data_IF_703412759589
#
_entry.id   IF_703412759589
#
_cell.length_a   1.000
_cell.length_b   1.000
_cell.length_c   1.000
_cell.angle_alpha   90.00
_cell.angle_beta   90.00
_cell.angle_gamma   90.00
#
_symmetry.space_group_name_H-M   'P 1'
#
loop_
_entity.id
_entity.type
_entity.pdbx_description
1 polymer ?
#
# COMPACT_ATOMS: atom_id res chain seq x y z
N UNK A 1 9.32 -1.04 53.98
CA UNK A 1 9.50 -2.14 52.74
C UNK A 1 7.94 -1.83 51.71
N UNK A 2 8.26 -1.13 50.61
CA UNK A 2 9.26 -1.88 49.21
C UNK A 2 8.94 -3.06 48.91
N UNK A 3 8.89 -2.76 47.60
CA UNK A 3 9.46 -3.50 46.51
C UNK A 3 7.84 -4.76 46.23
N UNK A 4 6.96 -4.02 45.28
CA UNK A 4 7.05 -4.38 43.52
C UNK A 4 6.88 -5.35 42.82
N UNK A 5 6.26 -5.79 41.83
CA UNK A 5 5.80 -5.03 40.93
C UNK A 5 5.90 -6.38 40.13
N UNK A 6 4.84 -5.64 38.59
CA UNK A 6 5.26 -6.33 37.28
C UNK A 6 3.68 -6.31 36.82
N UNK A 7 3.40 -5.62 36.27
CA UNK A 7 2.30 -4.98 35.26
C UNK A 7 3.41 -4.88 34.11
N UNK A 8 3.05 -5.96 32.88
CA UNK A 8 4.02 -6.09 31.31
C UNK A 8 3.28 -4.85 30.80
N UNK A 9 3.87 -3.80 30.82
CA UNK A 9 3.78 -2.19 30.02
C UNK A 9 4.32 -2.42 28.62
N UNK A 10 3.94 -3.18 27.55
CA UNK A 10 4.60 -3.08 26.46
C UNK A 10 4.89 -1.45 25.71
N UNK A 11 6.39 -1.21 26.36
CA UNK A 11 6.72 0.21 25.67
C UNK A 11 7.24 0.20 23.79
N UNK A 12 6.28 0.43 23.28
CA UNK A 12 6.83 0.57 21.73
C UNK A 12 7.29 1.64 21.62
N UNK A 13 8.57 1.33 21.58
CA UNK A 13 9.13 2.63 20.99
C UNK A 13 9.34 3.01 19.65
N UNK A 14 8.10 4.16 19.38
CA UNK A 14 8.32 4.93 18.62
C UNK A 14 9.45 5.54 18.45
N UNK A 15 9.88 5.44 17.78
CA UNK A 15 11.32 5.76 17.19
C UNK A 15 10.91 7.07 16.33
N UNK A 16 11.54 8.89 17.00
CA UNK A 16 11.12 9.86 16.47
C UNK A 16 11.84 9.86 15.15
N UNK A 17 11.23 9.58 13.85
CA UNK A 17 11.74 10.16 12.78
C UNK A 17 11.32 11.46 12.34
N UNK A 18 12.26 12.48 12.88
CA UNK A 18 12.61 13.45 12.63
C UNK A 18 12.78 13.73 10.79
N UNK A 19 11.34 14.46 10.15
CA UNK A 19 11.63 14.32 8.76
C UNK A 19 12.01 15.54 8.49
N UNK A 20 13.43 15.52 8.13
CA UNK A 20 14.42 16.33 7.16
C UNK A 20 13.61 16.07 5.77
N UNK A 21 12.77 17.39 5.19
CA UNK A 21 12.36 17.03 3.87
C UNK A 21 12.99 17.66 2.84
N UNK A 22 14.42 16.31 2.32
CA UNK A 22 14.96 16.73 1.46
C UNK A 22 14.15 16.01 0.09
N UNK A 23 13.64 17.54 -0.44
CA UNK A 23 13.01 17.83 -2.08
C UNK A 23 14.07 16.86 -2.60
N UNK A 24 13.85 16.18 -2.88
CA UNK A 24 14.17 15.15 -4.29
C UNK A 24 13.35 15.43 -5.16
N UNK A 25 13.24 16.41 -6.48
CA UNK A 25 13.01 16.20 -7.32
C UNK A 25 12.89 15.13 -8.17
N UNK A 26 11.93 14.34 -8.06
CA UNK A 26 12.85 13.50 -9.05
C UNK A 26 12.74 13.67 -10.35
N UNK A 27 13.58 14.04 -11.08
CA UNK A 27 13.60 14.20 -12.74
C UNK A 27 13.38 12.45 -13.00
N UNK A 28 12.16 12.01 -13.46
CA UNK A 28 11.71 10.09 -13.78
C UNK A 28 13.07 10.25 -14.48
N UNK A 29 14.05 9.78 -14.63
CA UNK A 29 14.80 8.77 -15.71
C UNK A 29 13.73 7.95 -16.29
N UNK A 30 13.53 8.03 -17.16
CA UNK A 30 12.93 6.74 -17.97
C UNK A 30 13.62 5.20 -17.92
N UNK A 31 13.79 5.01 -16.93
CA UNK A 31 14.18 3.44 -16.34
C UNK A 31 14.03 2.64 -17.57
N UNK A 32 15.04 2.40 -18.46
CA UNK A 32 14.95 1.53 -19.33
C UNK A 32 14.48 -0.08 -19.38
N UNK A 33 13.35 -0.41 -19.63
CA UNK A 33 12.79 -1.78 -19.23
C UNK A 33 13.91 -2.63 -20.32
N UNK A 34 13.99 -3.39 -19.83
CA UNK A 34 14.22 -5.20 -20.36
C UNK A 34 13.51 -5.62 -21.47
N UNK A 35 13.72 -5.54 -22.90
CA UNK A 35 13.51 -5.54 -23.75
C UNK A 35 12.68 -7.27 -24.11
N UNK A 36 12.99 -8.25 -23.69
CA UNK A 36 12.68 -9.51 -23.02
C UNK A 36 11.38 -9.54 -22.42
N UNK A 37 10.97 -8.72 -21.15
CA UNK A 37 9.98 -8.73 -20.61
C UNK A 37 8.96 -8.01 -21.64
N UNK A 38 9.26 -7.38 -22.21
CA UNK A 38 8.42 -7.09 -23.52
C UNK A 38 7.74 -7.82 -24.72
N UNK A 39 8.46 -8.80 -25.33
CA UNK A 39 8.44 -9.86 -25.79
C UNK A 39 8.19 -11.12 -25.35
N UNK A 40 8.67 -11.53 -24.01
CA UNK A 40 8.01 -12.85 -23.29
C UNK A 40 7.68 -12.83 -22.68
N UNK A 41 7.03 -14.06 -21.83
CA UNK A 41 6.50 -14.39 -20.71
C UNK A 41 7.38 -13.72 -19.39
N UNK A 42 7.14 -13.25 -18.46
CA UNK A 42 7.35 -13.03 -17.37
C UNK A 42 7.85 -14.31 -16.71
N UNK A 43 9.20 -14.37 -16.26
CA UNK A 43 8.70 -15.25 -15.04
C UNK A 43 8.56 -15.31 -13.73
N UNK A 44 8.01 -14.03 -13.01
CA UNK A 44 6.74 -14.02 -12.35
C UNK A 44 6.10 -14.03 -12.24
N UNK A 45 5.04 -14.71 -11.52
CA UNK A 45 3.52 -14.98 -11.50
C UNK A 45 2.85 -14.50 -10.99
N UNK A 46 1.41 -14.20 -11.45
CA UNK A 46 0.43 -13.47 -10.19
C UNK A 46 0.13 -14.37 -9.08
N UNK A 47 -0.14 -13.99 -7.93
CA UNK A 47 -0.13 -14.20 -6.51
C UNK A 47 -1.73 -13.85 -6.16
N UNK A 48 -1.77 -14.85 -5.13
CA UNK A 48 -3.17 -14.16 -4.51
C UNK A 48 -2.72 -15.05 -3.36
N UNK A 49 -3.72 -14.32 -1.75
CA UNK A 49 -4.01 -15.44 -0.93
C UNK A 49 -4.88 -16.21 -1.05
N UNK A 50 -3.95 -17.68 -0.43
CA UNK A 50 -4.99 -18.61 -0.52
C UNK A 50 -6.19 -18.62 0.33
N UNK A 51 -7.26 -18.98 -0.74
CA UNK A 51 -8.07 -19.32 -0.11
C UNK A 51 -9.44 -18.09 -0.03
N UNK A 52 -8.86 -16.68 -0.44
CA UNK A 52 -9.91 -15.62 -0.41
C UNK A 52 -10.68 -15.32 -1.65
N UNK A 53 -11.77 -15.33 -1.53
CA UNK A 53 -12.72 -15.02 -3.13
C UNK A 53 -12.25 -14.26 -3.71
N UNK A 54 -11.76 -14.06 -5.27
CA UNK A 54 -11.14 -13.33 -6.19
C UNK A 54 -11.84 -12.20 -6.42
N UNK A 55 -13.34 -11.64 -6.26
CA UNK A 55 -13.92 -11.18 -6.45
C UNK A 55 -14.55 -10.31 -5.32
N UNK A 56 -14.68 -10.87 -4.61
CA UNK A 56 -15.22 -9.88 -3.40
C UNK A 56 -14.16 -8.77 -3.18
N UNK A 57 -14.82 -7.66 -2.03
CA UNK A 57 -14.17 -6.52 -1.72
C UNK A 57 -12.86 -7.46 -0.49
N UNK A 58 -11.84 -7.12 -0.49
CA UNK A 58 -10.80 -7.11 -0.09
C UNK A 58 -9.87 -6.52 0.21
N UNK A 59 -8.84 -6.19 1.27
CA UNK A 59 -7.41 -5.99 1.74
C UNK A 59 -6.80 -6.85 1.58
N UNK A 60 -5.65 -6.80 0.66
CA UNK A 60 -4.82 -8.33 1.18
C UNK A 60 -3.02 -7.78 1.09
N UNK A 61 -2.52 -8.31 1.92
CA UNK A 61 -0.80 -8.12 2.29
C UNK A 61 -0.35 -9.20 1.73
N UNK A 62 1.15 -8.85 1.11
CA UNK A 62 1.96 -9.86 0.49
C UNK A 62 3.40 -9.27 1.01
N UNK A 63 4.14 -10.21 1.47
CA UNK A 63 5.40 -10.33 2.04
C UNK A 63 6.51 -10.83 1.46
N UNK A 64 7.27 -10.01 1.18
CA UNK A 64 8.68 -11.38 0.72
C UNK A 64 10.30 -10.93 1.36
N UNK A 65 10.54 -11.22 2.10
CA UNK A 65 11.88 -11.20 2.78
C UNK A 65 12.86 -11.82 1.74
N UNK A 66 14.04 -11.12 1.71
CA UNK A 66 15.34 -11.58 1.03
C UNK A 66 16.46 -11.12 1.50
N UNK A 67 17.58 -11.55 0.84
CA UNK A 67 19.16 -10.96 1.15
C UNK A 67 19.86 -10.56 -0.25
N UNK A 68 20.85 -9.55 0.17
CA UNK A 68 21.69 -8.92 -1.43
C UNK A 68 23.01 -9.04 -0.35
N UNK A 69 23.98 -9.61 -0.51
CA UNK A 69 25.56 -9.54 -0.27
C UNK A 69 25.89 -7.94 -0.67
N UNK A 70 25.58 -6.93 -0.80
CA UNK A 70 25.46 -6.00 -0.69
C UNK A 70 24.73 -5.00 -1.42
N UNK A 71 24.65 -3.51 -0.99
CA UNK A 71 23.86 -2.83 -1.48
C UNK A 71 23.91 -2.50 -2.91
N UNK A 72 22.78 -2.50 -3.87
CA UNK A 72 23.39 -2.79 -4.99
C UNK A 72 23.17 -0.96 -5.65
N UNK A 73 23.73 -0.65 -6.87
CA UNK A 73 23.93 1.03 -7.16
C UNK A 73 21.92 1.17 -8.02
N UNK A 74 21.76 0.00 -8.74
CA UNK A 74 20.21 -0.13 -9.25
C UNK A 74 19.34 -1.36 -9.22
N UNK A 75 18.36 -1.72 -8.46
CA UNK A 75 17.53 -2.36 -8.65
C UNK A 75 16.18 -2.06 -9.34
N UNK A 76 15.98 -2.78 -10.47
CA UNK A 76 14.77 -2.42 -11.47
C UNK A 76 13.84 -3.52 -10.93
N UNK A 77 12.02 -3.14 -10.91
CA UNK A 77 11.33 -3.84 -10.43
C UNK A 77 10.51 -3.27 -11.27
N UNK A 78 9.28 -3.93 -12.09
CA UNK A 78 7.94 -3.57 -12.35
C UNK A 78 7.11 -4.59 -11.80
N UNK A 79 6.01 -3.65 -11.28
CA UNK A 79 4.93 -3.64 -10.18
C UNK A 79 3.77 -3.49 -10.51
N UNK A 80 2.60 -4.40 -10.84
CA UNK A 80 1.00 -4.43 -10.91
C UNK A 80 0.03 -5.11 -9.72
N UNK A 81 -0.88 -4.20 -9.58
CA UNK A 81 -2.15 -5.34 -9.45
C UNK A 81 -3.43 -5.09 -9.64
N UNK A 82 -4.23 -5.84 -9.07
CA UNK A 82 -5.77 -6.20 -9.69
C UNK A 82 -6.34 -5.83 -8.38
N UNK A 83 -6.80 -4.76 -7.53
CA UNK A 83 -7.53 -4.08 -8.21
C UNK A 83 -6.18 -2.75 -8.18
N UNK A 84 -5.92 -2.27 -7.02
CA UNK A 84 -4.96 -0.94 -6.71
C UNK A 84 -3.66 -1.48 -5.84
N UNK A 85 -2.43 -1.33 -5.77
CA UNK A 85 -1.38 -1.55 -4.78
C UNK A 85 -1.08 -0.48 -4.11
N UNK A 86 -0.03 -0.18 -2.63
CA UNK A 86 0.81 0.30 -2.82
C UNK A 86 1.87 -1.01 -2.58
N UNK A 87 3.58 -0.46 -2.72
CA UNK A 87 4.46 -0.93 -2.48
C UNK A 87 5.16 -0.62 -1.48
N UNK A 88 6.11 -1.00 -0.56
CA UNK A 88 7.08 -1.01 0.27
C UNK A 88 8.15 -1.77 0.30
N UNK A 89 9.17 -0.50 0.40
CA UNK A 89 10.29 -1.56 0.95
C UNK A 89 11.44 -1.12 2.02
N UNK A 90 11.71 -2.52 3.07
CA UNK A 90 12.45 -1.83 4.50
C UNK A 90 11.50 -0.90 5.17
N UNK A 91 10.01 -1.21 4.77
CA UNK A 91 8.73 -0.10 5.56
C UNK A 91 8.46 1.16 5.07
N UNK A 92 9.43 1.73 3.81
CA UNK A 92 8.97 3.03 3.17
C UNK A 92 8.50 2.58 2.04
N UNK A 93 7.02 3.43 1.81
CA UNK A 93 6.52 3.10 0.48
C UNK A 93 7.40 3.90 -0.72
N UNK A 94 7.19 3.01 -1.91
CA UNK A 94 8.50 3.40 -3.14
C UNK A 94 7.04 3.50 -3.91
N UNK A 95 6.09 3.30 -4.44
CA UNK A 95 5.39 3.54 -5.59
C UNK A 95 4.21 2.62 -5.06
N UNK A 96 2.75 3.12 -5.96
CA UNK A 96 1.52 2.67 -5.55
C UNK A 96 1.24 2.81 -7.39
N UNK A 97 0.12 2.06 -7.47
CA UNK A 97 -0.55 1.84 -8.42
C UNK A 97 -2.01 1.06 -9.05
N UNK A 98 -1.86 0.14 -10.10
CA UNK A 98 -1.18 0.45 -11.40
C UNK A 98 -2.12 2.24 -11.76
N UNK A 99 -1.67 2.32 -12.63
CA UNK A 99 -2.46 3.60 -13.69
C UNK A 99 -3.20 2.65 -14.13
N UNK A 100 -4.87 3.37 -14.16
CA UNK A 100 -5.71 2.77 -14.75
C UNK A 100 -5.76 1.85 -16.20
N UNK A 101 -6.33 1.22 -16.48
CA UNK A 101 -6.25 0.84 -17.77
C UNK A 101 -7.53 -0.18 -17.80
N UNK A 102 -7.40 -1.12 -19.18
CA UNK A 102 -8.90 -2.68 -19.58
C UNK A 102 -7.64 -3.37 -19.31
N UNK A 103 -8.26 -5.09 -19.78
CA UNK A 103 -7.73 -6.32 -19.42
C UNK A 103 -6.38 -6.31 -20.68
N UNK A 104 -6.77 -5.23 -21.63
CA UNK A 104 -5.97 -5.66 -22.89
C UNK A 104 -4.50 -4.77 -23.06
N UNK A 105 -5.03 -3.95 -21.77
CA UNK A 105 -3.95 -2.73 -21.90
C UNK A 105 -3.74 -2.33 -20.22
N UNK A 106 -3.29 -3.51 -19.80
CA UNK A 106 -2.95 -3.80 -17.90
C UNK A 106 -1.85 -3.13 -17.85
N UNK A 107 -1.56 -2.12 -17.05
CA UNK A 107 -0.70 -1.13 -16.79
C UNK A 107 0.33 -1.48 -15.67
N UNK A 108 1.61 -1.68 -15.98
CA UNK A 108 2.58 -1.90 -14.81
C UNK A 108 3.34 -0.52 -14.53
N UNK A 109 3.98 -0.44 -13.28
CA UNK A 109 5.25 0.50 -12.72
C UNK A 109 6.37 0.47 -12.86
N UNK A 110 7.07 0.31 -13.43
CA UNK A 110 9.31 0.22 -13.35
C UNK A 110 9.30 1.87 -12.50
N UNK A 111 9.86 0.68 -11.39
CA UNK A 111 11.16 1.84 -10.53
C UNK A 111 12.41 1.20 -10.22
N UNK A 112 12.90 2.34 -9.76
CA UNK A 112 14.65 1.48 -8.90
C UNK A 112 14.57 1.52 -7.70
N UNK A 113 14.34 0.56 -7.03
CA UNK A 113 14.66 0.89 -5.73
C UNK A 113 15.69 0.41 -4.84
N UNK A 114 16.78 0.27 -5.53
CA UNK A 114 18.27 0.45 -4.93
C UNK A 114 18.35 1.78 -3.71
N UNK A 115 17.61 2.87 -3.83
CA UNK A 115 17.97 4.12 -3.12
C UNK A 115 17.56 3.32 -1.48
N UNK A 116 16.50 2.61 -1.33
CA UNK A 116 15.99 1.71 -0.49
C UNK A 116 16.00 0.55 0.24
N UNK A 117 17.27 -0.09 -0.84
CA UNK A 117 17.44 -1.51 0.26
C UNK A 117 19.29 -1.28 0.54
N UNK A 118 19.32 -2.06 1.38
CA UNK A 118 20.65 -2.33 2.07
C UNK A 118 21.73 -3.66 1.59
N UNK A 119 22.39 -3.68 2.33
CA UNK A 119 23.27 -4.98 1.92
C UNK A 119 22.49 -5.92 3.22
N UNK A 120 23.00 -7.21 3.20
CA UNK A 120 21.88 -8.07 4.24
C UNK A 120 20.55 -8.07 4.07
N UNK A 121 19.72 -8.66 4.95
CA UNK A 121 18.03 -8.51 4.75
C UNK A 121 17.61 -7.64 4.51
N UNK A 122 16.69 -7.68 3.82
CA UNK A 122 15.58 -6.73 2.94
C UNK A 122 14.62 -7.10 3.02
N UNK A 123 13.05 -6.21 2.90
CA UNK A 123 12.07 -6.94 2.59
C UNK A 123 11.04 -6.00 1.92
N UNK A 124 10.53 -6.57 1.07
CA UNK A 124 8.81 -6.35 0.28
C UNK A 124 7.82 -6.50 0.80
N UNK A 125 7.13 -5.64 0.57
CA UNK A 125 5.64 -5.51 1.64
C UNK A 125 4.38 -4.99 0.31
N UNK A 126 3.83 -5.56 0.01
CA UNK A 126 2.74 -4.67 -0.64
C UNK A 126 1.01 -5.18 -0.16
N UNK A 127 0.43 -4.09 -0.29
CA UNK A 127 -0.67 -4.30 0.06
C UNK A 127 -1.89 -4.02 -1.15
N UNK A 128 -2.49 -4.54 -1.35
CA UNK A 128 -3.53 -4.58 -2.37
C UNK A 128 -5.20 -4.53 -2.33
N UNK A 129 -5.84 -3.48 -2.74
CA UNK A 129 -7.31 -3.28 -2.44
C UNK A 129 -7.90 -3.92 -4.03
N UNK A 130 -8.63 -5.20 -3.77
CA UNK A 130 -10.19 -5.41 -4.53
C UNK A 130 -10.91 -4.76 -3.62
N UNK A 131 -11.81 -3.61 -4.63
CA UNK A 131 -13.32 -3.20 -4.11
C UNK A 131 -14.16 -3.69 -4.82
N UNK A 132 -13.99 -5.12 -5.04
CA UNK A 132 -14.95 -5.96 -5.77
C UNK A 132 -16.27 -5.51 -6.34
N UNK A 133 -17.62 -5.88 -5.96
CA UNK A 133 -18.97 -5.43 -6.27
C UNK A 133 -18.94 -3.76 -6.50
N UNK A 134 -18.13 -3.35 -5.17
CA UNK A 134 -18.12 -1.69 -5.28
C UNK A 134 -17.08 -1.14 -5.73
N UNK A 135 -16.36 -1.64 -6.65
CA UNK A 135 -15.39 -0.64 -7.87
C UNK A 135 -16.10 0.29 -8.28
N UNK A 136 -15.19 1.33 -8.35
CA UNK A 136 -16.02 2.33 -9.25
C UNK A 136 -15.83 2.35 -10.37
N UNK A 137 -16.75 2.73 -11.44
CA UNK A 137 -17.13 2.09 -12.95
C UNK A 137 -15.88 2.29 -13.95
N UNK A 138 -14.89 3.27 -13.67
CA UNK A 138 -13.37 3.48 -14.60
C UNK A 138 -12.32 2.50 -14.07
N UNK A 139 -12.82 1.49 -13.10
CA UNK A 139 -12.36 0.29 -12.63
C UNK A 139 -12.25 -0.94 -13.30
N UNK A 140 -11.78 -1.03 -14.32
CA UNK A 140 -11.59 -2.40 -15.28
C UNK A 140 -10.59 -3.72 -13.94
N UNK A 141 -11.64 -4.54 -13.64
CA UNK A 141 -10.93 -5.72 -12.64
C UNK A 141 -11.00 -7.48 -13.77
N UNK A 142 -10.30 -8.03 -13.66
CA UNK A 142 -10.53 -9.39 -14.04
C UNK A 142 -11.08 -10.30 -12.49
N UNK A 143 -9.92 -10.16 -11.34
CA UNK A 143 -10.01 -10.78 -10.36
C UNK A 143 -8.78 -10.45 -9.29
N UNK A 144 -9.10 -10.58 -7.98
CA UNK A 144 -7.56 -10.23 -7.32
C UNK A 144 -6.53 -10.67 -7.45
N UNK A 145 -5.10 -9.67 -7.80
CA UNK A 145 -3.62 -10.40 -7.87
C UNK A 145 -3.10 -9.07 -7.85
N UNK A 146 -1.80 -9.92 -7.44
CA UNK A 146 -0.33 -9.17 -7.31
C UNK A 146 0.52 -10.02 -7.80
N UNK A 147 1.74 -9.02 -8.70
CA UNK A 147 2.25 -9.28 -9.92
C UNK A 147 3.75 -8.58 -9.40
N UNK A 148 4.87 -8.63 -9.30
CA UNK A 148 6.32 -8.30 -9.28
C UNK A 148 6.95 -8.38 -9.83
N UNK A 149 8.22 -8.20 -10.90
CA UNK A 149 9.23 -8.95 -11.54
C UNK A 149 10.71 -8.13 -11.16
N UNK A 150 11.38 -8.65 -11.13
CA UNK A 150 12.74 -8.24 -12.03
C UNK A 150 12.74 -7.90 -13.26
N UNK A 151 14.01 -6.68 -13.17
CA UNK A 151 13.83 -6.32 -14.57
C UNK A 151 15.10 -7.24 -14.96
N UNK A 152 15.98 -7.63 -14.72
CA UNK A 152 16.73 -8.94 -14.57
C UNK A 152 17.20 -9.77 -14.05
N UNK A 153 18.28 -10.90 -14.08
CA UNK A 153 18.33 -11.82 -13.82
C UNK A 153 18.87 -11.40 -11.79
N UNK A 154 19.52 -10.35 -11.70
CA UNK A 154 19.92 -9.26 -10.44
C UNK A 154 18.90 -9.58 -9.61
N UNK A 155 17.67 -8.79 -10.02
CA UNK A 155 16.26 -9.03 -9.54
C UNK A 155 15.34 -10.13 -9.61
N UNK A 156 15.85 -10.80 -10.14
CA UNK A 156 14.61 -12.01 -10.09
C UNK A 156 14.21 -12.83 -8.90
N UNK A 157 15.23 -12.67 -8.00
CA UNK A 157 14.57 -13.56 -6.54
C UNK A 157 13.71 -12.64 -5.58
N UNK A 158 13.36 -11.71 -6.54
CA UNK A 158 11.89 -10.62 -5.81
C UNK A 158 10.92 -11.49 -6.39
N UNK A 159 11.05 -11.84 -7.86
CA UNK A 159 9.66 -12.27 -8.85
C UNK A 159 8.63 -13.19 -8.00
N UNK A 160 7.77 -12.11 -8.11
CA UNK A 160 6.15 -13.10 -7.11
C UNK A 160 5.78 -14.53 -8.09
N UNK A 161 5.69 -15.64 -6.85
CA UNK A 161 6.03 -16.71 -7.14
C UNK A 161 5.91 -17.73 -5.47
N UNK A 162 6.05 -18.29 -5.64
CA UNK A 162 5.58 -19.23 -4.37
C UNK A 162 6.29 -19.16 -2.79
N UNK A 163 7.08 -18.29 -2.87
CA UNK A 163 8.48 -17.38 -2.14
C UNK A 163 7.72 -16.12 -1.16
N UNK A 164 6.72 -15.92 -1.76
CA UNK A 164 5.68 -15.21 -0.98
C UNK A 164 4.81 -15.66 -0.01
N UNK A 165 4.90 -14.55 1.26
CA UNK A 165 3.01 -14.90 2.10
C UNK A 165 2.46 -14.11 1.79
N UNK A 166 1.08 -14.23 2.01
CA UNK A 166 -0.01 -13.08 1.97
C UNK A 166 -0.87 -13.57 3.32
N UNK A 167 -1.50 -12.67 3.59
CA UNK A 167 -3.13 -12.80 4.55
C UNK A 167 -3.99 -11.42 3.70
N UNK A 168 -5.40 -11.78 4.07
CA UNK A 168 -6.35 -10.91 4.06
C UNK A 168 -6.33 -10.01 5.28
N UNK A 169 -6.37 -8.60 5.34
CA UNK A 169 -6.63 -7.59 6.61
C UNK A 169 -7.69 -7.63 6.69
N UNK A 170 -8.13 -8.36 7.52
CA UNK A 170 -9.57 -7.78 8.21
C UNK A 170 -9.95 -6.98 8.92
N UNK A 171 -8.70 -5.50 9.18
CA UNK A 171 -9.22 -4.18 9.70
C UNK A 171 -10.01 -3.59 8.82
N UNK A 172 -10.34 -4.02 7.80
CA UNK A 172 -10.66 -2.93 6.27
C UNK A 172 -12.52 -3.45 6.05
N UNK A 173 -13.26 -2.90 6.84
CA UNK A 173 -14.65 -3.01 5.78
C UNK A 173 -15.27 -2.48 4.88
N UNK A 174 -15.56 -2.31 4.15
CA UNK A 174 -16.32 -1.31 2.81
C UNK A 174 -17.61 -0.47 3.28
N UNK A 175 -17.97 0.57 3.67
CA UNK A 175 -19.02 1.38 3.82
C UNK A 175 -19.74 1.74 2.40
N UNK A 176 -20.24 1.20 1.05
CA UNK A 176 -21.17 1.62 0.39
C UNK A 176 -21.59 2.51 0.48
N UNK A 177 -21.83 3.48 -0.57
CA UNK A 177 -22.69 4.44 -0.50
C UNK A 177 -24.09 4.15 -0.17
N UNK A 178 -25.20 4.86 0.06
CA UNK A 178 -26.34 4.47 0.58
C UNK A 178 -27.30 4.87 -0.40
N UNK A 179 -28.51 4.46 -1.22
CA UNK A 179 -29.11 5.14 -1.68
C UNK A 179 -30.25 6.46 -2.01
N UNK A 180 -30.59 6.32 -0.08
CA UNK A 180 -30.74 7.45 0.52
C UNK A 180 -29.59 8.50 0.54
N UNK A 181 -29.04 8.30 0.44
CA UNK A 181 -27.61 9.72 1.09
C UNK A 181 -27.09 9.88 -0.45
N UNK A 182 -27.54 9.53 -1.64
CA UNK A 182 -27.01 10.18 -2.77
C UNK A 182 -28.09 10.42 -3.41
N UNK A 183 -27.94 12.34 -3.99
CA UNK A 183 -29.11 12.29 -4.82
C UNK A 183 -28.12 12.22 -6.49
N UNK A 184 -28.53 10.49 -6.98
CA UNK A 184 -28.26 10.62 -8.16
C UNK A 184 -26.83 9.63 -8.47
N UNK A 185 -25.87 9.56 -9.66
CA UNK A 185 -25.11 8.12 -9.96
C UNK A 185 -24.16 8.53 -9.18
N UNK A 186 -23.90 7.44 -8.30
CA UNK A 186 -22.34 7.05 -7.56
C UNK A 186 -21.70 6.49 -8.53
N UNK A 187 -20.72 6.66 -9.15
CA UNK A 187 -19.59 6.05 -9.85
C UNK A 187 -17.60 6.10 -9.23
N UNK A 188 -18.15 6.16 -7.79
CA UNK A 188 -16.47 6.14 -6.91
C UNK A 188 -17.03 5.08 -5.73
N UNK A 189 -15.54 4.50 -5.53
CA UNK A 189 -15.60 3.21 -4.74
C UNK A 189 -15.88 3.63 -3.43
N UNK A 190 -16.10 2.08 -2.16
CA UNK A 190 -17.26 2.77 -1.06
C UNK A 190 -15.87 3.69 -0.40
N UNK A 191 -16.49 3.69 0.91
CA UNK A 191 -15.98 4.30 2.13
C UNK A 191 -15.03 3.60 2.59
N UNK A 192 -14.32 3.50 3.80
CA UNK A 192 -13.79 2.49 4.49
C UNK A 192 -13.86 2.70 6.09
N UNK A 193 -14.24 1.61 6.52
CA UNK A 193 -14.41 1.21 8.15
C UNK A 193 -13.00 0.59 8.33
N UNK A 194 -11.97 0.99 9.08
CA UNK A 194 -10.86 0.93 9.76
C UNK A 194 -11.60 0.26 10.87
N UNK A 195 -10.37 -0.87 11.75
CA UNK A 195 -10.62 -1.41 12.96
C UNK A 195 -8.89 -1.31 13.03
N UNK A 196 -8.49 -0.35 14.03
CA UNK A 196 -6.90 -0.55 14.00
C UNK A 196 -6.90 -1.87 15.12
N UNK A 197 -7.74 -2.57 15.91
CA UNK A 197 -7.32 -3.82 16.88
C UNK A 197 -6.67 -5.02 15.92
N UNK A 198 -6.97 -5.07 14.84
CA UNK A 198 -7.09 -5.82 13.77
C UNK A 198 -5.84 -5.98 13.02
N UNK A 199 -5.12 -4.78 13.12
CA UNK A 199 -4.36 -4.06 11.80
C UNK A 199 -2.74 -4.70 12.35
N UNK A 200 -2.44 -5.83 11.53
CA UNK A 200 -1.22 -5.79 11.34
C UNK A 200 0.06 -4.80 11.38
N UNK A 201 -0.05 -3.95 12.90
CA UNK A 201 0.69 -2.92 12.81
C UNK A 201 2.34 -3.33 12.71
N UNK A 202 3.39 -2.76 11.89
CA UNK A 202 4.69 -3.29 11.78
C UNK A 202 4.91 -4.29 10.47
N UNK A 203 3.91 -4.75 10.03
CA UNK A 203 3.95 -4.86 8.64
C UNK A 203 4.90 -4.89 8.12
N UNK A 204 4.90 -4.08 7.43
CA UNK A 204 5.72 -3.75 6.17
C UNK A 204 7.30 -3.69 6.53
N UNK A 205 7.72 -3.76 8.08
CA UNK A 205 8.76 -3.37 8.25
C UNK A 205 9.85 -4.91 8.32
N UNK A 206 11.08 -4.81 8.51
CA UNK A 206 12.16 -6.05 8.29
C UNK A 206 11.58 -7.25 9.52
N UNK A 207 11.63 -6.48 10.72
CA UNK A 207 11.53 -7.09 12.04
C UNK A 207 10.30 -7.86 11.86
N UNK A 208 9.29 -7.43 11.36
CA UNK A 208 8.02 -8.02 11.62
C UNK A 208 8.06 -9.74 11.48
N UNK A 209 7.67 -10.29 12.37
CA UNK A 209 7.37 -12.29 12.23
C UNK A 209 6.09 -12.02 11.50
N UNK A 210 5.98 -12.60 10.19
CA UNK A 210 4.99 -13.08 9.21
C UNK A 210 5.48 -14.81 9.10
N UNK A 211 5.95 -15.47 10.08
CA UNK A 211 5.89 -17.11 10.16
C UNK A 211 4.64 -17.89 9.92
N UNK A 212 3.88 -16.47 10.57
CA UNK A 212 2.05 -17.45 10.94
C UNK A 212 1.17 -17.28 9.64
N UNK A 213 2.03 -16.62 8.09
CA UNK A 213 1.32 -15.86 7.37
C UNK A 213 1.36 -17.15 5.89
N UNK A 214 0.31 -17.72 6.02
CA UNK A 214 0.31 -18.57 4.92
C UNK A 214 1.11 -17.96 3.36
N UNK A 215 1.43 -19.45 2.34
CA UNK A 215 1.97 -19.32 1.19
C UNK A 215 0.78 -18.61 0.80
N UNK A 216 1.23 -17.68 -0.49
CA UNK A 216 0.54 -17.23 -1.53
C UNK A 216 0.03 -18.39 -2.52
N UNK A 217 -1.13 -18.29 -2.66
CA UNK A 217 -1.85 -18.71 -4.21
C UNK A 217 -0.53 -18.45 -5.44
N UNK A 218 -0.18 -19.66 -6.40
CA UNK A 218 0.67 -19.27 -7.64
C UNK A 218 -0.48 -19.29 -8.48
N UNK A 219 -0.41 -18.24 -9.75
CA UNK A 219 -1.33 -18.59 -10.55
C UNK A 219 -0.34 -18.49 -11.97
N UNK A 220 -0.86 -18.21 -12.96
CA UNK A 220 -0.02 -18.03 -14.14
C UNK A 220 0.98 -16.75 -14.54
N UNK A 221 2.30 -17.18 -15.29
CA UNK A 221 2.85 -16.09 -15.95
C UNK A 221 2.51 -14.47 -16.06
N UNK A 222 3.07 -13.62 -15.66
CA UNK A 222 2.89 -12.27 -16.74
C UNK A 222 2.93 -12.49 -18.23
N UNK A 223 2.16 -11.91 -19.05
CA UNK A 223 2.02 -11.46 -20.43
C UNK A 223 2.05 -10.50 -20.69
N UNK A 224 3.20 -10.07 -21.53
CA UNK A 224 2.73 -8.77 -22.47
C UNK A 224 2.03 -8.70 -23.34
N UNK A 225 0.98 -7.65 -23.93
CA UNK A 225 -0.33 -7.81 -24.33
C UNK A 225 -0.28 -8.41 -25.46
N UNK A 226 0.91 -8.36 -26.51
CA UNK A 226 1.02 -9.12 -28.10
C UNK A 226 1.54 -10.36 -27.82
N UNK A 227 1.45 -11.33 -26.71
CA UNK A 227 1.69 -12.78 -26.46
C UNK A 227 0.44 -13.28 -26.96
N UNK A 228 1.05 -13.94 -27.81
CA UNK A 228 0.07 -15.02 -28.75
C UNK A 228 0.03 -16.61 -27.32
N UNK A 229 -1.48 -16.40 -27.31
CA UNK A 229 -2.01 -17.76 -26.30
C UNK A 229 -1.46 -17.32 -25.27
N UNK A 230 -2.12 -16.04 -24.66
CA UNK A 230 -1.12 -15.95 -23.24
C UNK A 230 -2.17 -16.36 -21.97
N UNK A 231 -0.98 -16.73 -20.83
CA UNK A 231 -1.83 -17.68 -19.83
C UNK A 231 -2.66 -16.94 -18.62
N UNK A 232 -3.20 -15.36 -19.13
CA UNK A 232 -3.42 -14.67 -18.20
C UNK A 232 -4.35 -13.28 -19.27
N UNK A 233 -5.34 -13.49 -18.70
CA UNK A 233 -6.36 -11.92 -18.56
C UNK A 233 -5.54 -10.67 -18.80
N UNK A 234 -4.60 -10.42 -18.14
CA UNK A 234 -3.70 -9.50 -18.03
C UNK A 234 -2.86 -9.05 -18.81
N UNK A 235 -2.85 -8.12 -20.09
CA UNK A 235 -2.41 -7.83 -20.94
C UNK A 235 -1.27 -7.16 -20.77
N UNK A 236 -0.06 -6.98 -19.93
CA UNK A 236 0.63 -6.15 -19.45
C UNK A 236 1.59 -5.08 -20.53
N UNK A 237 1.66 -4.08 -20.37
CA UNK A 237 1.77 -2.57 -20.96
C UNK A 237 2.63 -1.75 -19.98
N UNK A 238 3.67 -1.51 -20.29
CA UNK A 238 4.26 0.02 -19.68
C UNK A 238 2.93 1.21 -19.24
N UNK A 239 3.22 1.71 -18.30
CA UNK A 239 2.32 2.90 -17.92
C UNK A 239 3.18 3.74 -18.59
N UNK A 240 2.09 4.69 -19.70
CA UNK A 240 2.31 6.21 -20.51
C UNK A 240 2.53 7.30 -20.21
N UNK A 241 2.24 7.60 -18.66
CA UNK A 241 1.68 8.44 -18.08
C UNK A 241 3.02 9.20 -16.99
N UNK A 242 3.55 10.09 -16.18
CA UNK A 242 4.15 10.04 -15.18
C UNK A 242 3.16 9.35 -14.01
N UNK A 243 4.62 8.91 -12.76
CA UNK A 243 3.73 8.64 -11.65
C UNK A 243 3.20 9.93 -10.95
N UNK A 244 2.00 9.37 -9.77
CA UNK A 244 1.18 9.99 -9.21
C UNK A 244 2.10 11.15 -8.15
N UNK A 245 2.19 12.95 -8.27
CA UNK A 245 3.01 13.66 -6.91
C UNK A 245 1.91 13.35 -5.91
N UNK A 246 2.77 13.32 -4.78
CA UNK A 246 1.97 13.73 -3.62
C UNK A 246 2.62 14.37 -2.47
N UNK A 247 2.37 15.41 -2.35
CA UNK A 247 3.06 16.35 -1.11
C UNK A 247 1.91 16.41 0.24
N UNK A 248 2.50 15.86 1.25
CA UNK A 248 2.09 15.81 2.68
C UNK A 248 1.36 17.61 2.88
N UNK A 249 0.11 17.67 3.06
CA UNK A 249 -0.69 19.10 3.30
C UNK A 249 -1.11 18.84 4.60
N UNK A 250 -0.99 20.07 6.02
CA UNK A 250 -1.53 19.82 7.10
C UNK A 250 -2.93 20.92 7.03
N UNK A 251 -3.63 20.26 8.06
CA UNK A 251 -4.72 21.18 7.79
C UNK A 251 -4.97 22.26 8.39
N UNK A 252 -5.69 23.44 8.22
CA UNK A 252 -5.28 24.72 8.71
C UNK A 252 -5.96 24.97 9.62
N UNK A 253 -7.30 24.49 10.39
CA UNK A 253 -7.84 25.29 11.32
C UNK A 253 -8.67 24.22 11.80
N UNK A 254 -9.16 24.52 12.91
CA UNK A 254 -10.21 23.79 13.84
C UNK A 254 -11.65 24.79 13.65
N UNK A 255 -12.59 24.11 13.49
CA UNK A 255 -13.95 25.20 13.26
C UNK A 255 -14.68 24.88 14.12
N UNK A 256 -14.97 23.53 14.35
CA UNK A 256 -15.48 23.21 15.99
C UNK A 256 -14.80 22.07 17.02
N UNK A 257 -14.77 22.11 18.08
CA UNK A 257 -14.30 21.64 18.61
C UNK A 257 -15.30 21.63 20.10
N UNK A 258 -15.78 19.94 20.39
CA UNK A 258 -16.87 19.54 21.44
C UNK A 258 -15.97 18.43 22.23
N UNK A 259 -15.88 18.92 23.63
CA UNK A 259 -15.48 17.66 24.71
C UNK A 259 -14.01 17.71 24.73
N UNK A 260 -13.09 18.74 24.04
CA UNK A 260 -11.88 18.67 24.69
C UNK A 260 -11.65 20.46 23.69
N UNK A 261 -10.41 21.16 24.31
CA UNK A 261 -9.81 22.30 23.94
C UNK A 261 -8.91 21.64 23.17
N UNK A 262 -8.24 22.48 21.83
CA UNK A 262 -7.33 21.71 20.76
C UNK A 262 -6.37 22.56 21.81
N UNK A 263 -4.73 21.95 21.81
CA UNK A 263 -4.16 23.09 21.99
C UNK A 263 -3.73 23.68 20.93
N UNK A 264 -2.71 24.99 21.04
CA UNK A 264 -2.47 26.02 20.49
C UNK A 264 -1.56 25.53 19.31
N UNK A 265 -2.16 25.89 17.96
CA UNK A 265 -1.15 25.42 16.68
C UNK A 265 -2.10 23.98 16.11
N UNK A 266 -2.92 23.37 16.59
CA UNK A 266 -3.20 22.28 16.38
C UNK A 266 -4.51 22.82 14.98
N UNK A 267 -4.44 22.37 13.77
CA UNK A 267 -3.93 21.40 13.50
C UNK A 267 -2.83 21.74 12.16
N UNK A 268 -2.78 23.22 12.23
CA UNK A 268 -1.83 23.70 11.73
C UNK A 268 -0.25 23.72 11.60
N UNK A 269 0.08 23.23 13.10
CA UNK A 269 1.29 22.61 13.43
C UNK A 269 0.77 20.76 13.98
N UNK A 270 2.21 20.45 13.49
CA UNK A 270 2.20 18.65 14.44
C UNK A 270 2.08 18.40 15.73
N UNK A 271 0.89 19.41 16.28
CA UNK A 271 0.92 19.71 17.98
C UNK A 271 -0.19 18.33 18.13
N UNK A 272 0.41 17.28 19.26
CA UNK A 272 -0.35 16.09 19.64
C UNK A 272 -1.86 16.85 20.54
N UNK A 273 -3.08 16.08 19.76
CA UNK A 273 -4.07 16.29 20.56
C UNK A 273 -3.95 14.94 21.34
N UNK A 274 -4.49 14.98 22.45
CA UNK A 274 -4.97 14.46 23.83
C UNK A 274 -6.25 13.63 24.08
N UNK A 275 -7.18 13.23 23.39
CA UNK A 275 -8.18 12.63 23.90
C UNK A 275 -8.25 11.39 25.16
N UNK A 276 -8.55 12.02 26.14
CA UNK A 276 -8.79 11.04 27.47
C UNK A 276 -9.80 10.08 26.93
N UNK A 277 -9.07 8.84 27.67
CA UNK A 277 -10.11 7.52 27.97
C UNK A 277 -11.68 7.63 28.39
N UNK A 278 -12.07 7.28 27.56
CA UNK A 278 -13.91 6.80 27.65
C UNK A 278 -14.64 8.39 26.93
N UNK A 279 -13.61 9.31 26.94
CA UNK A 279 -14.70 10.87 26.59
C UNK A 279 -14.97 10.61 24.80
N UNK A 280 -15.65 11.30 24.80
CA UNK A 280 -16.43 11.51 23.46
C UNK A 280 -15.86 13.21 22.48
N UNK A 281 -15.39 13.21 21.93
CA UNK A 281 -14.80 14.37 21.24
C UNK A 281 -15.41 14.41 19.69
N UNK A 282 -15.84 15.64 19.34
CA UNK A 282 -16.32 16.26 17.80
C UNK A 282 -15.09 17.21 17.57
N UNK A 283 -14.61 17.11 16.36
CA UNK A 283 -13.67 18.40 15.46
C UNK A 283 -14.38 18.43 14.46
N UNK A 284 -14.53 19.35 14.09
CA UNK A 284 -14.73 19.96 12.20
C UNK A 284 -13.46 20.48 12.14
N UNK A 285 -12.62 20.40 11.00
CA UNK A 285 -11.37 20.63 10.36
C UNK A 285 -11.37 21.03 9.00
N UNK A 286 -10.59 22.51 8.79
CA UNK A 286 -11.42 23.16 7.67
C UNK A 286 -9.78 23.19 6.85
N UNK A 287 -9.65 22.87 6.04
CA UNK A 287 -8.53 23.12 5.08
C UNK A 287 -7.83 24.50 4.32
N UNK A 288 -9.24 25.03 4.01
CA UNK A 288 -9.70 26.62 3.82
C UNK A 288 -9.72 26.62 2.05
N UNK A 289 -9.04 25.18 1.36
CA UNK A 289 -9.29 24.96 -0.09
C UNK A 289 -9.71 23.79 -0.36
N UNK A 290 -10.69 23.72 -1.38
CA UNK A 290 -11.19 22.30 -1.68
C UNK A 290 -9.59 21.58 -2.56
N UNK A 291 -9.64 20.55 -2.04
CA UNK A 291 -8.33 19.84 -2.44
C UNK A 291 -8.53 18.14 -2.66
N UNK A 292 -7.84 17.22 -3.19
CA UNK A 292 -8.13 16.36 -3.59
C UNK A 292 -6.93 15.18 -2.92
N UNK A 293 -7.63 14.78 -2.01
CA UNK A 293 -5.98 14.27 -0.91
C UNK A 293 -6.79 12.94 -0.01
N UNK A 294 -6.34 11.76 0.50
CA UNK A 294 -6.63 11.55 1.33
C UNK A 294 -6.13 12.02 3.03
N UNK A 295 -6.92 11.74 4.01
CA UNK A 295 -6.64 12.28 5.26
C UNK A 295 -5.30 11.94 5.80
N UNK A 296 -4.74 11.68 6.32
CA UNK A 296 -3.59 11.28 6.94
C UNK A 296 -3.96 11.49 9.02
N UNK A 297 -4.25 10.32 9.25
CA UNK A 297 -4.34 10.14 10.90
C UNK A 297 -3.04 9.51 12.09
N UNK A 298 -2.18 10.51 12.48
CA UNK A 298 -0.98 9.38 13.23
C UNK A 298 -1.87 9.46 14.87
N UNK A 299 -1.88 8.11 15.49
CA UNK A 299 -2.74 7.79 16.36
C UNK A 299 -1.58 7.04 16.79
N UNK A 300 -1.78 7.14 18.32
CA UNK A 300 -0.59 6.68 19.55
C UNK A 300 -1.45 6.32 20.60
N UNK A 301 -1.40 4.69 20.87
CA UNK A 301 -2.00 4.18 22.37
C UNK A 301 -3.74 3.69 21.98
N UNK A 302 -4.21 3.62 22.55
CA UNK A 302 -5.75 3.16 22.46
C UNK A 302 -5.68 1.68 22.61
N UNK A 303 -7.28 1.08 22.64
CA UNK A 303 -6.90 -0.01 22.00
C UNK A 303 -7.28 -0.99 20.78
N UNK A 304 -7.27 0.37 20.24
CA UNK A 304 -7.56 0.21 18.37
C UNK A 304 -9.06 0.94 18.95
#
# INVERSE_FOLDING_TARGET
MDMGGATRGGLWKLGWLAWAGTWLSSLAQATAINPALLQNLWPARWVWVAGSDPFCYGVYHFRRTFELPQKPTSFIIHVTADNRYQLFVNGQRVVWGPARGDLFHWRFETVDIAPYLRAGKNVLAAVVWNDGEYRAVAQISHRTGFLLQGDGEAEALVNTGPDWRGIQNRAYQPIPPRAEEVYGYVVVPPLERFDASQYPWGWEQLEFDDSSWPRVAVGRNGAPRDTVDAPTPWFLVPREIPLMEETPQRLARVRLAEGITPPEGFPAKPVPLRIPARARVRLLLDQNVLTTAFPELVITGGKG
#
